data_IF_557660170084
#
_entry.id   IF_557660170084
#
_cell.length_a   1.000
_cell.length_b   1.000
_cell.length_c   1.000
_cell.angle_alpha   90.00
_cell.angle_beta   90.00
_cell.angle_gamma   90.00
#
_symmetry.space_group_name_H-M   'P 1'
#
loop_
_entity.id
_entity.type
_entity.pdbx_description
1 polymer ?
#
# COMPACT_ATOMS: atom_id res chain seq x y z
N UNK A 1 21.57 -16.31 30.35
CA UNK A 1 21.13 -17.04 29.45
C UNK A 1 20.28 -16.60 28.59
N UNK A 2 20.16 -15.59 28.60
CA UNK A 2 19.61 -14.83 27.36
C UNK A 2 20.17 -14.46 26.33
N UNK A 3 21.62 -14.13 26.16
CA UNK A 3 22.35 -13.52 25.31
C UNK A 3 21.99 -14.82 24.04
N UNK A 4 22.16 -16.21 24.15
CA UNK A 4 22.44 -17.00 23.36
C UNK A 4 21.31 -17.07 22.64
N UNK A 5 20.02 -16.81 23.01
CA UNK A 5 18.96 -17.42 22.75
C UNK A 5 18.16 -16.19 21.23
N UNK A 6 18.54 -14.57 21.70
CA UNK A 6 18.53 -13.55 20.94
C UNK A 6 19.07 -13.79 19.58
N UNK A 7 20.75 -14.19 19.64
CA UNK A 7 21.38 -14.81 18.82
C UNK A 7 21.13 -15.49 17.78
N UNK A 8 20.77 -16.74 18.07
CA UNK A 8 19.99 -17.55 17.82
C UNK A 8 18.72 -17.23 16.58
N UNK A 9 18.20 -16.52 17.03
CA UNK A 9 16.41 -15.95 16.31
C UNK A 9 17.33 -14.82 14.98
N UNK A 10 18.22 -14.32 15.36
CA UNK A 10 18.76 -13.41 14.38
C UNK A 10 19.46 -14.18 13.53
N UNK A 11 20.58 -15.27 13.60
CA UNK A 11 20.82 -15.81 12.72
C UNK A 11 19.95 -17.04 12.14
N UNK A 12 19.16 -17.25 12.60
CA UNK A 12 17.61 -18.21 11.28
C UNK A 12 17.05 -16.71 10.93
N UNK A 13 16.47 -15.78 11.51
CA UNK A 13 15.89 -14.24 10.56
C UNK A 13 16.97 -14.13 9.53
N UNK A 14 18.48 -13.82 9.13
CA UNK A 14 19.24 -13.59 8.45
C UNK A 14 19.17 -14.84 7.42
N UNK A 15 19.26 -15.86 7.55
CA UNK A 15 19.38 -17.31 7.34
C UNK A 15 17.74 -17.41 6.17
N UNK A 16 16.75 -17.04 6.58
CA UNK A 16 15.52 -17.01 5.77
C UNK A 16 15.77 -15.60 4.95
N UNK A 17 16.28 -14.57 5.16
CA UNK A 17 15.73 -13.49 3.71
C UNK A 17 17.43 -13.97 3.63
N UNK A 18 18.44 -14.63 3.30
CA UNK A 18 19.20 -14.88 2.27
C UNK A 18 18.37 -15.73 1.41
N UNK A 19 18.06 -16.59 1.77
CA UNK A 19 16.93 -17.83 1.30
C UNK A 19 16.19 -17.06 -0.01
N UNK A 20 15.17 -16.40 0.51
CA UNK A 20 14.34 -15.52 -0.17
C UNK A 20 15.45 -14.44 -1.45
N UNK A 21 16.47 -14.03 -0.84
CA UNK A 21 17.09 -12.90 -1.83
C UNK A 21 17.77 -14.19 -2.97
N UNK A 22 18.14 -15.55 -2.51
CA UNK A 22 18.91 -16.34 -3.26
C UNK A 22 18.07 -16.91 -4.17
N UNK A 23 16.84 -16.77 -4.07
CA UNK A 23 15.77 -17.75 -4.79
C UNK A 23 15.14 -16.54 -5.78
N UNK A 24 15.37 -15.67 -5.25
CA UNK A 24 14.70 -14.45 -6.07
C UNK A 24 15.22 -14.49 -7.21
N UNK A 25 16.75 -14.06 -7.22
CA UNK A 25 17.94 -14.10 -7.75
C UNK A 25 18.36 -14.89 -9.05
N UNK A 26 17.90 -16.08 -8.73
CA UNK A 26 17.39 -17.61 -9.03
C UNK A 26 16.57 -17.25 -10.24
N UNK A 27 15.13 -17.05 -9.73
CA UNK A 27 13.84 -16.96 -10.58
C UNK A 27 14.04 -15.83 -11.31
N UNK A 28 14.75 -14.55 -11.26
CA UNK A 28 14.98 -13.42 -12.19
C UNK A 28 15.75 -14.37 -13.28
N UNK A 29 17.11 -14.66 -12.67
CA UNK A 29 17.96 -14.86 -13.96
C UNK A 29 17.38 -15.93 -14.93
N UNK A 30 16.88 -17.00 -14.35
CA UNK A 30 16.03 -18.03 -15.22
C UNK A 30 15.13 -17.21 -16.25
N UNK A 31 14.24 -16.30 -15.63
CA UNK A 31 13.32 -15.51 -16.26
C UNK A 31 14.08 -14.82 -17.67
N UNK A 32 15.52 -14.09 -17.22
CA UNK A 32 16.17 -13.99 -18.59
C UNK A 32 17.26 -14.04 -19.03
N UNK A 33 17.61 -15.47 -18.97
CA UNK A 33 18.11 -16.21 -19.87
C UNK A 33 16.89 -17.43 -20.79
N UNK A 34 15.81 -17.47 -20.23
CA UNK A 34 15.06 -18.01 -21.49
C UNK A 34 13.89 -17.47 -21.33
N UNK A 35 13.71 -17.35 -23.09
CA UNK A 35 13.12 -16.48 -24.06
C UNK A 35 11.58 -17.24 -23.50
N UNK A 36 10.93 -16.98 -22.12
CA UNK A 36 9.68 -17.85 -22.29
C UNK A 36 8.47 -17.21 -22.65
N UNK A 37 6.90 -17.69 -23.03
CA UNK A 37 5.82 -17.41 -22.93
C UNK A 37 5.55 -16.42 -22.41
N UNK A 38 4.72 -15.19 -22.47
CA UNK A 38 4.57 -14.57 -21.47
C UNK A 38 3.27 -14.55 -20.36
N UNK A 39 2.46 -16.37 -20.36
CA UNK A 39 1.24 -16.47 -19.50
C UNK A 39 2.45 -17.63 -18.60
N UNK A 40 3.35 -18.39 -18.85
CA UNK A 40 4.89 -19.07 -18.36
C UNK A 40 5.43 -18.23 -17.34
N UNK A 41 5.71 -17.00 -17.45
CA UNK A 41 6.51 -16.10 -17.06
C UNK A 41 5.56 -15.38 -15.42
N UNK A 42 4.68 -15.15 -16.12
CA UNK A 42 3.30 -14.97 -14.85
C UNK A 42 3.48 -15.85 -13.54
N UNK A 43 3.28 -17.47 -14.08
CA UNK A 43 3.27 -18.82 -13.27
C UNK A 43 4.58 -18.45 -12.12
N UNK A 44 5.72 -18.23 -12.91
CA UNK A 44 7.00 -18.54 -12.10
C UNK A 44 6.50 -17.06 -11.04
N UNK A 45 6.48 -16.14 -11.64
CA UNK A 45 6.64 -14.73 -10.52
C UNK A 45 4.99 -15.00 -9.40
N UNK A 46 4.42 -15.86 -9.88
CA UNK A 46 3.27 -15.81 -9.30
C UNK A 46 3.45 -17.21 -7.93
N UNK A 47 4.20 -18.13 -8.54
CA UNK A 47 4.49 -19.11 -7.48
C UNK A 47 5.84 -18.70 -6.65
N UNK A 48 6.49 -17.80 -7.00
CA UNK A 48 8.02 -17.18 -6.43
C UNK A 48 7.33 -16.61 -5.00
N UNK A 49 6.17 -15.59 -5.46
CA UNK A 49 5.60 -14.85 -4.67
C UNK A 49 5.04 -15.59 -3.75
N UNK A 50 4.21 -16.49 -3.63
CA UNK A 50 3.85 -17.96 -2.78
C UNK A 50 4.50 -18.52 -1.93
N UNK A 51 5.43 -19.04 -2.67
CA UNK A 51 6.60 -19.52 -1.74
C UNK A 51 7.38 -18.24 -0.45
N UNK A 52 7.64 -17.23 -1.42
CA UNK A 52 8.19 -16.06 0.21
C UNK A 52 7.07 -15.92 0.82
N UNK A 53 5.80 -15.82 0.59
CA UNK A 53 4.80 -15.50 1.38
C UNK A 53 4.86 -16.58 2.78
N UNK A 54 4.87 -17.72 2.42
CA UNK A 54 5.06 -19.18 2.81
C UNK A 54 5.80 -18.69 3.93
N UNK A 55 7.71 -18.54 3.67
CA UNK A 55 8.56 -19.04 4.45
C UNK A 55 8.39 -17.73 5.19
N UNK A 56 7.64 -16.34 4.95
CA UNK A 56 7.54 -15.25 5.39
C UNK A 56 6.82 -15.75 6.98
N UNK A 57 5.67 -16.64 6.73
CA UNK A 57 4.96 -16.85 7.86
C UNK A 57 5.41 -17.88 8.81
N UNK A 58 6.57 -18.50 8.07
CA UNK A 58 7.28 -20.03 9.10
C UNK A 58 8.18 -18.98 9.86
N UNK A 59 8.94 -17.26 9.84
CA UNK A 59 9.69 -17.05 10.42
C UNK A 59 9.34 -16.15 11.78
N UNK A 60 9.97 -15.81 12.69
CA UNK A 60 9.62 -15.52 13.85
C UNK A 60 8.73 -14.32 13.80
N UNK A 61 9.36 -12.80 12.51
CA UNK A 61 8.31 -12.15 12.65
C UNK A 61 7.18 -12.05 11.83
N UNK A 62 6.98 -13.43 11.02
CA UNK A 62 5.74 -13.96 10.62
C UNK A 62 4.89 -14.15 11.57
N UNK A 63 4.85 -14.80 12.93
CA UNK A 63 4.23 -14.58 13.80
C UNK A 63 3.67 -13.82 14.47
N UNK A 64 4.95 -12.81 14.71
CA UNK A 64 4.69 -11.60 15.58
C UNK A 64 3.79 -10.73 14.90
N UNK A 65 3.93 -10.70 13.47
CA UNK A 65 2.64 -9.97 12.78
C UNK A 65 1.59 -10.46 12.62
N UNK A 66 1.00 -12.00 12.87
CA UNK A 66 0.03 -12.55 12.71
C UNK A 66 -0.35 -12.10 14.17
N UNK A 67 0.15 -12.38 15.22
CA UNK A 67 -0.36 -12.06 16.55
C UNK A 67 -0.68 -10.47 16.87
N UNK A 68 -0.01 -9.64 16.39
CA UNK A 68 -0.47 -8.11 15.97
C UNK A 68 -1.85 -7.92 15.25
N UNK A 69 -1.81 -8.78 14.14
CA UNK A 69 -3.00 -8.88 13.34
C UNK A 69 -4.40 -9.33 14.09
N UNK A 70 -4.14 -10.38 14.86
CA UNK A 70 -5.40 -10.60 16.22
C UNK A 70 -5.59 -9.61 17.24
N UNK A 71 -4.36 -8.69 17.80
CA UNK A 71 -4.27 -7.36 18.71
C UNK A 71 -5.31 -6.76 18.04
N UNK A 72 -4.60 -5.78 16.76
CA UNK A 72 -5.37 -4.74 16.02
C UNK A 72 -6.96 -5.55 15.36
N UNK A 73 -7.40 -6.72 15.21
CA UNK A 73 -8.87 -7.49 15.49
C UNK A 73 -9.47 -6.45 16.49
N UNK A 74 -8.97 -6.97 17.82
CA UNK A 74 -9.85 -7.01 18.94
C UNK A 74 -9.79 -5.20 18.97
N UNK A 75 -8.62 -4.67 19.00
CA UNK A 75 -8.89 -2.97 19.04
C UNK A 75 -9.86 -2.66 18.40
N UNK A 76 -9.72 -2.88 16.46
CA UNK A 76 -10.79 -2.62 15.46
C UNK A 76 -12.32 -2.73 16.23
N UNK A 77 -12.53 -3.53 16.65
CA UNK A 77 -13.96 -4.04 17.53
C UNK A 77 -13.90 -3.15 18.99
N UNK A 78 -13.35 -2.74 19.10
CA UNK A 78 -13.36 -1.06 20.60
C UNK A 78 -13.18 -0.10 19.82
N UNK A 79 -13.59 0.54 18.26
CA UNK A 79 -13.85 1.79 17.36
C UNK A 79 -15.41 1.40 17.47
N UNK A 80 -15.81 2.32 18.16
CA UNK A 80 -17.14 2.91 18.17
C UNK A 80 -17.17 3.81 16.69
N UNK A 81 -17.80 3.41 16.00
CA UNK A 81 -18.05 4.26 14.28
C UNK A 81 -18.82 5.25 14.84
N UNK A 82 -18.82 6.49 14.37
CA UNK A 82 -19.80 7.53 14.74
C UNK A 82 -20.94 7.42 14.17
N UNK A 83 -22.06 7.98 14.98
CA UNK A 83 -23.34 7.51 14.64
C UNK A 83 -23.93 8.36 13.26
N UNK A 84 -24.66 7.58 12.18
CA UNK A 84 -24.75 8.39 10.96
C UNK A 84 -24.87 10.01 10.72
N UNK A 85 -25.45 10.22 12.02
CA UNK A 85 -26.18 11.94 11.75
C UNK A 85 -24.46 12.66 11.94
N UNK A 86 -24.14 12.32 13.06
CA UNK A 86 -22.46 13.03 13.11
C UNK A 86 -21.83 12.84 11.41
N UNK A 87 -21.53 11.50 10.84
CA UNK A 87 -21.30 11.78 9.54
C UNK A 87 -21.66 12.09 8.54
N UNK A 88 -23.07 12.48 8.40
CA UNK A 88 -23.87 13.56 7.68
C UNK A 88 -23.00 14.73 8.01
N UNK A 89 -23.40 15.34 9.32
CA UNK A 89 -23.10 16.65 10.05
C UNK A 89 -22.09 17.19 8.97
N UNK A 90 -20.68 16.45 9.62
CA UNK A 90 -19.37 16.50 8.94
C UNK A 90 -19.05 16.53 7.95
N UNK A 91 -19.74 15.83 6.95
CA UNK A 91 -19.76 15.89 5.07
C UNK A 91 -20.83 16.52 4.74
N UNK A 92 -21.59 17.34 5.71
CA UNK A 92 -22.70 18.36 4.66
C UNK A 92 -21.90 19.52 4.84
N UNK A 93 -21.19 19.86 6.20
CA UNK A 93 -20.09 20.98 6.04
C UNK A 93 -18.88 21.18 5.32
N UNK A 94 -18.60 20.09 5.17
CA UNK A 94 -16.94 19.63 4.11
C UNK A 94 -18.24 19.75 2.72
N UNK A 95 -19.02 18.94 1.90
CA UNK A 95 -19.85 19.36 0.99
C UNK A 95 -20.08 21.19 0.68
N UNK A 96 -20.40 21.68 1.33
CA UNK A 96 -20.51 23.02 1.28
C UNK A 96 -19.15 23.58 1.24
N UNK A 97 -18.03 23.58 1.80
CA UNK A 97 -16.91 24.43 1.65
C UNK A 97 -16.55 24.07 0.71
N UNK A 98 -16.23 23.31 -0.12
CA UNK A 98 -15.86 22.62 -1.16
C UNK A 98 -16.45 23.18 -2.45
N UNK A 99 -17.57 23.09 -2.62
CA UNK A 99 -18.63 23.63 -3.67
C UNK A 99 -18.45 25.43 -3.91
N UNK A 100 -18.27 26.14 -2.39
CA UNK A 100 -18.66 27.47 -2.02
C UNK A 100 -16.85 27.75 -2.69
N UNK A 101 -15.96 26.88 -2.31
CA UNK A 101 -14.36 27.17 -2.93
C UNK A 101 -14.08 26.83 -4.77
N UNK A 102 -14.91 25.92 -4.59
CA UNK A 102 -15.08 25.82 -6.77
C UNK A 102 -15.79 26.60 -7.45
N UNK A 103 -17.10 27.24 -6.34
CA UNK A 103 -17.86 28.78 -7.04
C UNK A 103 -16.55 29.63 -7.24
N UNK A 104 -15.79 29.94 -5.89
CA UNK A 104 -14.80 30.90 -6.53
C UNK A 104 -13.81 31.10 -7.62
N UNK A 105 -13.53 29.56 -7.32
CA UNK A 105 -12.52 29.42 -8.26
C UNK A 105 -12.63 29.76 -9.81
N UNK A 106 -13.82 28.86 -10.16
CA UNK A 106 -14.49 29.00 -11.08
C UNK A 106 -14.89 30.57 -11.76
N UNK A 107 -15.25 31.16 -10.64
CA UNK A 107 -15.20 32.59 -11.16
C UNK A 107 -14.20 33.45 -11.33
N UNK A 108 -13.00 33.26 -10.56
CA UNK A 108 -11.84 33.89 -11.12
C UNK A 108 -11.22 33.11 -12.26
N UNK A 109 -11.05 32.29 -12.87
CA UNK A 109 -11.05 31.30 -13.84
C UNK A 109 -12.06 32.24 -15.15
N UNK A 110 -13.23 32.41 -14.81
CA UNK A 110 -14.03 32.36 -16.14
C UNK A 110 -13.56 34.11 -16.10
N UNK A 111 -13.30 34.74 -14.94
CA UNK A 111 -12.83 36.31 -15.60
C UNK A 111 -11.98 36.63 -15.84
N UNK A 112 -10.65 35.43 -15.40
CA UNK A 112 -9.00 35.28 -16.04
C UNK A 112 -9.18 35.23 -17.13
N UNK A 113 -10.26 34.39 -18.39
CA UNK A 113 -10.68 33.85 -19.37
C UNK A 113 -11.09 35.34 -20.07
N UNK A 114 -12.26 36.30 -19.81
CA UNK A 114 -12.63 36.86 -20.19
C UNK A 114 -11.63 38.24 -20.00
N UNK A 115 -10.52 38.20 -19.27
CA UNK A 115 -9.83 39.54 -19.24
C UNK A 115 -8.76 39.53 -20.65
N UNK A 116 -8.30 37.96 -20.25
CA UNK A 116 -6.97 37.55 -21.69
C UNK A 116 -7.84 37.54 -23.26
N UNK A 117 -8.97 37.26 -23.39
CA UNK A 117 -9.72 37.05 -24.55
C UNK A 117 -10.06 38.68 -24.50
N UNK A 118 -10.29 39.73 -24.42
CA UNK A 118 -10.39 41.13 -24.67
C UNK A 118 -8.98 41.78 -24.62
N UNK A 119 -7.93 41.35 -24.20
CA UNK A 119 -6.74 41.48 -24.16
C UNK A 119 -5.98 41.32 -25.44
N UNK A 120 -6.32 40.31 -25.80
CA UNK A 120 -5.20 39.24 -27.17
C UNK A 120 -6.52 39.41 -28.76
N UNK A 121 -7.43 40.16 -28.45
CA UNK A 121 -7.96 40.41 -29.61
C UNK A 121 -8.56 39.55 -30.50
N UNK A 122 -8.50 38.28 -29.95
CA UNK A 122 -9.38 36.81 -30.09
C UNK A 122 -10.47 37.29 -29.83
N UNK A 123 -11.77 38.34 -30.04
CA UNK A 123 -12.79 38.49 -29.30
C UNK A 123 -13.14 39.85 -29.93
#
# INVERSE_FOLDING_TARGET
MNSSNENQSKIKDILSWLAVILITAGAFFCTYYYTFSGPIQAMIWLGWLVLTLFLGYLTTKGKQVFEFAQEAKVELLKVVWPTRQETIQTTTIVMVMVTLTGFILWGVDSMMMWAIAKITHLG
#
